data_IF_348214806834
#
_entry.id   IF_348214806834
#
_cell.length_a   1.000
_cell.length_b   1.000
_cell.length_c   1.000
_cell.angle_alpha   90.00
_cell.angle_beta   90.00
_cell.angle_gamma   90.00
#
_symmetry.space_group_name_H-M   'P 1'
#
loop_
_entity.id
_entity.type
_entity.pdbx_description
1 polymer ?
#
# COMPACT_ATOMS: atom_id res chain seq x y z
N UNK A 1 -40.39 45.18 -24.67
CA UNK A 1 -40.97 44.72 -23.49
C UNK A 1 -40.99 43.27 -23.80
N UNK A 2 -40.40 42.01 -23.82
CA UNK A 2 -39.95 41.87 -22.34
C UNK A 2 -39.05 40.45 -22.57
N UNK A 3 -37.48 40.06 -22.51
CA UNK A 3 -37.41 38.87 -23.01
C UNK A 3 -37.18 37.89 -21.95
N UNK A 4 -37.70 36.66 -22.16
CA UNK A 4 -37.27 35.37 -21.23
C UNK A 4 -36.18 35.43 -20.58
N UNK A 5 -35.77 35.62 -19.11
CA UNK A 5 -34.70 35.16 -18.65
C UNK A 5 -35.08 33.84 -18.06
N UNK A 6 -34.55 32.71 -18.29
CA UNK A 6 -34.61 31.64 -17.67
C UNK A 6 -33.30 31.46 -16.79
N UNK A 7 -33.97 31.07 -15.43
CA UNK A 7 -32.87 31.06 -14.36
C UNK A 7 -32.08 29.90 -14.31
N UNK A 8 -30.62 29.68 -14.14
CA UNK A 8 -29.93 28.64 -14.57
C UNK A 8 -29.64 27.72 -13.33
N UNK A 9 -30.31 26.54 -13.50
CA UNK A 9 -31.00 25.34 -12.59
C UNK A 9 -29.43 25.58 -11.37
N UNK A 10 -30.01 25.35 -10.28
CA UNK A 10 -29.34 25.30 -8.64
C UNK A 10 -28.68 23.49 -8.94
N UNK A 11 -27.47 23.70 -9.40
CA UNK A 11 -26.27 22.54 -9.44
C UNK A 11 -26.70 21.95 -7.53
N UNK A 12 -27.15 21.31 -8.03
CA UNK A 12 -27.16 20.08 -6.56
C UNK A 12 -25.52 19.25 -5.95
N UNK A 13 -25.02 20.17 -4.80
CA UNK A 13 -23.63 19.73 -4.46
C UNK A 13 -24.23 17.62 -3.61
N UNK A 14 -23.06 17.24 -4.69
CA UNK A 14 -23.18 16.26 -4.41
C UNK A 14 -22.11 16.01 -3.21
N UNK A 15 -22.46 15.10 -2.39
CA UNK A 15 -22.48 15.17 -0.87
C UNK A 15 -21.17 15.10 -0.75
N UNK A 16 -20.30 15.88 -0.32
CA UNK A 16 -19.22 16.12 -0.17
C UNK A 16 -18.94 14.48 1.09
N UNK A 17 -17.98 13.27 0.79
CA UNK A 17 -17.75 12.67 1.30
C UNK A 17 -16.38 13.47 2.20
N UNK A 18 -16.80 13.00 3.13
CA UNK A 18 -15.57 13.66 4.10
C UNK A 18 -14.15 13.06 4.13
N UNK A 19 -13.25 13.77 3.81
CA UNK A 19 -12.26 13.08 3.87
C UNK A 19 -11.46 13.23 5.00
N UNK A 20 -10.63 12.55 5.57
CA UNK A 20 -9.88 12.52 6.88
C UNK A 20 -8.49 12.68 6.75
N UNK A 21 -7.89 13.65 7.75
CA UNK A 21 -6.45 14.08 7.52
C UNK A 21 -5.84 12.86 7.92
N UNK A 22 -4.22 12.11 7.70
CA UNK A 22 -3.70 11.89 8.65
C UNK A 22 -2.73 11.78 9.48
N UNK A 23 -2.09 10.87 9.89
CA UNK A 23 -0.55 11.28 10.35
C UNK A 23 0.54 11.65 10.29
N UNK A 24 0.59 10.89 8.81
CA UNK A 24 1.81 11.61 8.15
C UNK A 24 1.23 12.87 7.30
N UNK A 25 1.59 13.94 7.23
CA UNK A 25 1.12 15.26 7.21
C UNK A 25 2.26 16.20 7.69
N UNK A 26 3.20 15.99 6.15
CA UNK A 26 4.08 17.09 6.22
C UNK A 26 4.01 18.44 6.34
N UNK A 27 4.24 19.64 6.90
CA UNK A 27 3.84 20.62 7.19
C UNK A 27 4.63 21.77 5.84
N UNK A 28 5.55 21.16 5.18
CA UNK A 28 5.71 21.54 3.97
C UNK A 28 6.24 20.82 2.76
N UNK A 29 5.56 19.90 3.01
CA UNK A 29 4.54 18.45 1.78
C UNK A 29 3.87 19.91 0.78
N UNK A 30 4.27 19.39 -0.62
CA UNK A 30 4.46 19.73 -1.80
C UNK A 30 2.96 18.96 -2.45
N UNK A 31 2.29 17.69 -2.12
CA UNK A 31 1.48 17.31 -2.80
C UNK A 31 0.49 16.83 -1.61
N UNK A 32 -0.99 16.80 -1.79
CA UNK A 32 -1.67 15.60 -0.87
C UNK A 32 -1.73 14.24 -1.99
N UNK A 33 -1.45 13.24 -1.34
CA UNK A 33 -2.44 11.73 -1.47
C UNK A 33 -3.20 11.27 -1.18
N UNK A 34 -4.32 11.15 -1.47
CA UNK A 34 -5.58 10.78 -1.05
C UNK A 34 -5.92 9.22 -1.56
N UNK A 35 -6.07 8.41 -0.67
CA UNK A 35 -6.75 6.46 -0.71
C UNK A 35 -7.47 6.51 0.04
N UNK A 36 -8.39 5.84 -0.66
CA UNK A 36 -10.07 6.00 -0.57
C UNK A 36 -10.16 7.15 0.52
N UNK A 37 -10.59 7.34 1.74
CA UNK A 37 -11.04 8.85 2.51
C UNK A 37 -9.95 9.67 3.02
N UNK A 38 -8.53 8.62 2.98
CA UNK A 38 -7.51 9.33 4.35
C UNK A 38 -7.26 10.01 3.17
N UNK A 39 -6.20 11.37 3.37
CA UNK A 39 -5.25 12.02 2.95
C UNK A 39 -3.81 12.01 3.80
N UNK A 40 -3.07 12.40 2.86
CA UNK A 40 -1.37 11.88 2.66
C UNK A 40 -0.86 13.43 2.55
N UNK A 41 -0.59 14.51 3.33
CA UNK A 41 0.82 15.34 2.65
C UNK A 41 1.66 15.47 2.95
N UNK A 42 2.54 15.09 1.76
CA UNK A 42 3.83 14.31 1.45
C UNK A 42 4.77 15.25 0.56
N UNK A 43 5.74 14.98 0.27
CA UNK A 43 6.94 16.01 -0.69
C UNK A 43 7.17 14.93 -1.90
N UNK A 44 6.86 15.74 -3.07
CA UNK A 44 6.55 15.31 -4.41
C UNK A 44 8.00 14.55 -5.03
N UNK A 45 9.06 15.40 -4.77
CA UNK A 45 10.39 15.21 -4.74
C UNK A 45 10.97 13.96 -4.30
N UNK A 46 10.10 13.57 -3.09
CA UNK A 46 10.62 12.28 -2.03
C UNK A 46 10.06 11.27 -3.20
N UNK A 47 8.38 11.50 -3.41
CA UNK A 47 8.14 10.11 -4.07
C UNK A 47 8.88 9.78 -5.42
N UNK A 48 9.07 11.08 -5.97
CA UNK A 48 9.74 10.76 -7.02
C UNK A 48 11.14 10.40 -7.91
N UNK A 49 11.70 10.77 -6.40
CA UNK A 49 13.00 9.88 -6.14
C UNK A 49 13.17 8.84 -5.77
N UNK A 50 12.03 7.82 -5.64
CA UNK A 50 11.99 6.60 -5.27
C UNK A 50 10.90 5.55 -6.01
N UNK A 51 10.34 6.80 -6.99
CA UNK A 51 9.28 5.94 -7.42
C UNK A 51 9.03 6.93 -8.81
N UNK A 52 9.29 5.77 -10.38
CA UNK A 52 9.57 6.39 -11.50
C UNK A 52 8.25 6.93 -11.88
N UNK A 53 6.78 6.24 -11.58
CA UNK A 53 5.45 6.19 -11.79
C UNK A 53 5.50 7.68 -11.34
N UNK A 54 5.63 8.46 -9.83
CA UNK A 54 5.52 9.40 -9.52
C UNK A 54 5.98 10.52 -10.26
N UNK A 55 8.02 10.21 -11.06
CA UNK A 55 8.38 11.07 -11.55
C UNK A 55 7.72 11.31 -12.84
N UNK A 56 7.13 10.16 -13.52
CA UNK A 56 6.53 10.44 -14.85
C UNK A 56 5.29 11.25 -14.47
N UNK A 57 4.20 10.90 -13.48
CA UNK A 57 3.70 11.70 -13.34
C UNK A 57 3.63 13.26 -13.31
N UNK A 58 4.48 13.75 -12.51
CA UNK A 58 4.99 15.15 -12.30
C UNK A 58 5.38 15.34 -13.88
N UNK A 59 5.81 15.09 -14.56
CA UNK A 59 6.09 15.19 -16.12
C UNK A 59 5.07 15.87 -16.57
N UNK A 60 3.60 15.36 -16.59
CA UNK A 60 2.50 15.53 -17.48
C UNK A 60 1.94 16.96 -16.79
N UNK A 61 1.65 17.52 -18.27
CA UNK A 61 0.58 19.02 -17.84
C UNK A 61 -0.46 18.54 -17.08
N UNK A 62 -0.45 19.52 -15.32
CA UNK A 62 -1.93 19.53 -14.66
C UNK A 62 -2.66 20.19 -15.20
N UNK A 63 -4.36 19.32 -15.16
CA UNK A 63 -5.27 20.05 -15.92
C UNK A 63 -5.35 21.26 -14.38
N UNK A 64 -6.00 22.36 -15.32
CA UNK A 64 -6.35 23.47 -14.95
C UNK A 64 -7.26 23.41 -13.08
N UNK A 65 -7.82 22.58 -13.24
CA UNK A 65 -9.03 22.32 -11.94
C UNK A 65 -8.80 21.53 -10.96
N UNK A 66 -7.61 20.80 -11.12
CA UNK A 66 -7.00 20.03 -10.09
C UNK A 66 -7.52 20.28 -8.77
N UNK A 67 -8.20 19.32 -7.99
CA UNK A 67 -8.48 19.10 -6.76
C UNK A 67 -6.87 19.83 -5.76
N UNK A 68 -7.00 20.57 -4.83
CA UNK A 68 -6.31 21.50 -3.70
C UNK A 68 -6.67 20.96 -2.69
N UNK A 69 -6.12 20.72 -1.68
CA UNK A 69 -6.23 20.78 -0.32
C UNK A 69 -4.65 21.45 0.40
N UNK A 70 -4.82 22.60 0.99
CA UNK A 70 -4.16 23.24 1.88
C UNK A 70 -3.20 23.93 0.47
N UNK A 71 -3.36 23.98 -0.39
CA UNK A 71 -2.80 24.54 -1.37
C UNK A 71 -1.89 23.83 -2.15
N UNK A 72 -1.70 22.47 -2.23
CA UNK A 72 -1.00 21.65 -2.64
C UNK A 72 -2.35 20.57 -3.69
N UNK A 73 -1.69 19.94 -4.15
CA UNK A 73 -2.80 19.03 -5.82
C UNK A 73 -2.68 17.93 -4.81
N UNK A 74 -3.95 17.08 -5.37
CA UNK A 74 -4.58 16.19 -4.43
C UNK A 74 -4.06 14.92 -6.02
N UNK A 75 -3.56 14.27 -5.49
CA UNK A 75 -3.17 13.00 -6.12
C UNK A 75 -3.61 11.88 -5.93
N UNK A 76 -4.84 11.12 -6.51
CA UNK A 76 -5.78 10.21 -5.67
C UNK A 76 -5.16 8.41 -6.46
N UNK A 77 -5.66 7.91 -5.25
CA UNK A 77 -5.03 6.54 -5.19
C UNK A 77 -6.27 5.74 -5.23
N UNK A 78 -7.08 5.37 -6.15
CA UNK A 78 -8.31 5.07 -6.21
C UNK A 78 -8.48 3.59 -5.65
N UNK A 79 -7.70 2.65 -5.77
CA UNK A 79 -7.79 1.36 -5.96
C UNK A 79 -6.33 0.73 -4.84
N UNK A 80 -5.88 1.90 -3.88
CA UNK A 80 -5.26 1.48 -2.90
C UNK A 80 -5.76 1.71 -1.43
N UNK A 81 -5.44 0.80 -0.34
CA UNK A 81 -6.24 0.73 0.86
C UNK A 81 -5.18 1.73 1.38
N UNK A 82 -5.96 2.72 2.13
CA UNK A 82 -5.45 3.59 2.88
C UNK A 82 -3.97 3.23 3.96
N UNK A 83 -4.06 2.57 4.86
CA UNK A 83 -3.22 1.83 5.41
C UNK A 83 -1.82 0.93 4.76
N UNK A 84 -2.15 0.67 3.13
CA UNK A 84 -1.32 0.13 2.58
C UNK A 84 0.02 1.58 2.53
N UNK A 85 -1.16 2.59 1.78
CA UNK A 85 -0.32 3.55 1.50
C UNK A 85 0.03 4.13 2.77
N UNK A 86 -0.46 4.43 4.07
CA UNK A 86 0.46 4.78 4.98
C UNK A 86 1.51 3.97 5.69
N UNK A 87 1.93 2.92 5.20
CA UNK A 87 2.65 2.13 5.89
C UNK A 87 4.30 2.32 4.98
N UNK A 88 3.85 2.39 3.72
CA UNK A 88 5.10 2.82 2.27
C UNK A 88 5.60 3.96 3.21
N UNK A 89 4.54 4.72 3.17
CA UNK A 89 4.87 6.49 3.33
C UNK A 89 6.03 6.63 4.45
N UNK A 90 5.17 6.03 5.61
CA UNK A 90 6.16 5.66 6.72
C UNK A 90 7.58 4.77 7.01
N UNK A 91 7.80 3.81 5.97
CA UNK A 91 8.89 2.98 5.24
C UNK A 91 9.89 4.25 4.57
N UNK A 92 9.19 4.82 3.32
CA UNK A 92 9.70 6.31 2.98
C UNK A 92 10.43 7.23 3.35
N UNK A 93 10.26 7.31 4.56
CA UNK A 93 10.53 8.44 5.28
C UNK A 93 11.25 7.86 6.66
N UNK A 94 11.52 6.84 6.52
CA UNK A 94 12.11 6.07 7.46
C UNK A 94 12.74 4.73 7.02
N UNK A 95 13.47 5.07 6.03
CA UNK A 95 14.14 3.46 5.75
C UNK A 95 14.47 2.87 6.42
N UNK A 96 14.99 3.00 7.98
CA UNK A 96 15.44 2.27 9.22
C UNK A 96 14.30 1.43 9.29
N UNK A 97 13.36 1.41 9.46
CA UNK A 97 12.34 0.42 9.64
C UNK A 97 12.47 -1.06 8.63
N UNK A 98 13.05 -0.53 7.35
CA UNK A 98 13.29 -2.24 6.80
C UNK A 98 14.45 -2.83 6.62
N UNK A 99 15.12 -2.01 7.33
CA UNK A 99 16.14 -2.97 8.71
C UNK A 99 15.94 -3.67 10.01
N UNK A 100 14.61 -3.31 10.34
CA UNK A 100 14.15 -4.29 11.58
C UNK A 100 14.65 -5.04 11.50
N UNK A 101 15.35 -6.44 12.57
CA UNK A 101 15.11 -7.98 12.04
C UNK A 101 13.60 -8.39 12.03
N UNK A 102 12.94 -7.67 12.48
CA UNK A 102 11.62 -8.59 12.55
C UNK A 102 10.88 -7.17 11.79
N UNK A 103 9.79 -7.13 11.23
CA UNK A 103 8.47 -6.82 10.80
C UNK A 103 6.99 -7.31 10.25
N UNK A 104 6.23 -6.29 11.32
CA UNK A 104 4.75 -6.80 10.72
C UNK A 104 4.43 -7.36 8.98
N UNK A 105 3.75 -8.24 8.98
CA UNK A 105 3.46 -8.76 7.55
C UNK A 105 2.48 -7.64 6.64
N UNK A 106 1.82 -6.35 7.37
CA UNK A 106 1.03 -5.82 6.87
C UNK A 106 1.81 -4.45 6.34
N UNK A 107 2.94 -4.49 7.16
CA UNK A 107 4.23 -3.61 6.47
C UNK A 107 4.86 -4.05 5.23
N UNK A 108 5.30 -5.01 5.21
CA UNK A 108 5.74 -6.32 3.98
C UNK A 108 4.51 -6.03 3.07
N UNK A 109 3.55 -6.48 3.21
CA UNK A 109 2.46 -6.34 2.20
C UNK A 109 2.11 -5.20 1.55
N UNK A 110 2.02 -4.16 2.61
CA UNK A 110 1.77 -2.33 1.98
C UNK A 110 3.17 -2.40 0.79
N UNK A 111 4.36 -2.30 1.73
CA UNK A 111 5.67 -1.86 0.37
C UNK A 111 5.24 -3.24 -0.39
N UNK A 112 5.16 -3.65 -0.85
CA UNK A 112 4.95 -5.31 -2.07
C UNK A 112 3.87 -4.61 -2.98
N UNK A 113 2.60 -4.44 -2.43
CA UNK A 113 1.37 -4.02 -2.86
C UNK A 113 1.70 -2.80 -3.98
N UNK A 114 1.63 -1.41 -3.21
CA UNK A 114 1.88 0.15 -3.35
C UNK A 114 3.20 -0.14 -4.06
N UNK A 115 4.38 -0.61 -3.49
CA UNK A 115 5.81 -0.34 -4.29
C UNK A 115 5.89 -1.08 -5.82
N UNK A 116 4.79 -2.12 -5.82
CA UNK A 116 5.05 -2.72 -7.36
C UNK A 116 4.19 -1.58 -8.27
N UNK A 117 3.09 -1.27 -7.80
CA UNK A 117 2.01 -0.42 -8.76
C UNK A 117 2.86 1.03 -8.95
N UNK A 118 3.68 1.29 -7.76
CA UNK A 118 4.21 2.42 -8.21
C UNK A 118 5.42 2.48 -8.52
N UNK A 119 6.28 1.71 -8.90
CA UNK A 119 7.36 1.45 -9.16
C UNK A 119 8.69 2.18 -7.91
N UNK A 120 8.08 1.42 -6.90
CA UNK A 120 8.89 2.03 -5.26
C UNK A 120 10.45 0.55 -5.70
N UNK A 121 11.39 0.53 -6.31
CA UNK A 121 12.07 -0.71 -7.25
C UNK A 121 12.58 -1.27 -5.51
N UNK A 122 13.25 -0.45 -5.00
CA UNK A 122 14.43 -0.48 -3.88
C UNK A 122 13.59 -1.31 -2.52
N UNK A 123 12.38 -0.12 -2.16
CA UNK A 123 11.56 -0.65 -1.29
C UNK A 123 11.27 -2.22 -1.40
N UNK A 124 10.43 -2.62 -2.75
CA UNK A 124 10.01 -3.55 -3.24
C UNK A 124 10.70 -4.89 -3.55
N UNK A 125 12.19 -4.61 -3.63
CA UNK A 125 13.50 -5.86 -3.11
C UNK A 125 13.73 -6.61 -2.31
N UNK A 126 13.59 -5.24 -1.21
CA UNK A 126 13.52 -5.41 0.19
C UNK A 126 12.37 -6.08 0.56
N UNK A 127 11.16 -5.87 0.45
CA UNK A 127 10.35 -6.24 0.77
C UNK A 127 9.71 -7.90 0.56
N UNK A 128 10.32 -8.26 -0.82
CA UNK A 128 9.83 -9.33 -1.56
C UNK A 128 11.35 -10.50 -1.00
N UNK A 129 12.48 -9.71 -0.53
CA UNK A 129 13.65 -10.61 0.18
C UNK A 129 13.36 -11.52 1.55
N UNK A 130 12.64 -10.64 2.01
CA UNK A 130 11.80 -11.13 3.15
C UNK A 130 10.88 -11.97 3.18
N UNK A 131 9.84 -11.95 2.08
CA UNK A 131 8.74 -12.68 1.45
C UNK A 131 9.10 -14.21 1.13
N UNK A 132 10.64 -14.15 0.61
CA UNK A 132 11.46 -15.62 -0.03
C UNK A 132 12.35 -16.22 0.92
N UNK A 133 12.60 -14.98 1.64
CA UNK A 133 13.63 -15.89 3.15
C UNK A 133 12.52 -16.75 3.85
N UNK A 134 11.02 -16.43 4.23
CA UNK A 134 9.99 -16.95 4.68
C UNK A 134 9.33 -18.30 3.91
N UNK A 135 9.97 -17.97 2.42
CA UNK A 135 9.35 -18.90 1.51
C UNK A 135 10.63 -19.75 0.50
N UNK A 136 11.63 -20.12 1.19
CA UNK A 136 12.78 -20.68 0.66
C UNK A 136 12.39 -21.70 -0.17
N UNK A 137 13.38 -21.85 -1.60
CA UNK A 137 12.79 -22.47 -2.24
C UNK A 137 13.53 -24.30 -2.21
N UNK A 138 14.52 -24.40 -1.61
CA UNK A 138 15.13 -25.08 -1.07
C UNK A 138 14.81 -26.28 -0.07
N UNK A 139 15.30 -27.63 0.06
CA UNK A 139 14.63 -28.34 1.47
C UNK A 139 15.31 -28.07 2.65
N UNK A 140 16.69 -27.83 1.99
CA UNK A 140 17.84 -27.44 3.19
C UNK A 140 17.99 -26.18 3.54
N UNK A 141 17.16 -24.78 3.24
CA UNK A 141 16.53 -23.78 3.67
C UNK A 141 15.43 -23.78 4.44
N UNK A 142 14.49 -24.71 3.99
CA UNK A 142 13.19 -25.04 4.68
C UNK A 142 13.71 -25.55 5.99
N UNK A 143 14.78 -26.75 6.17
CA UNK A 143 14.91 -27.34 7.73
C UNK A 143 15.86 -26.73 8.22
N UNK A 144 16.27 -25.32 7.60
CA UNK A 144 17.12 -25.07 8.48
C UNK A 144 16.49 -23.76 9.88
N UNK A 145 16.93 -24.03 10.91
CA UNK A 145 16.63 -23.36 12.05
C UNK A 145 16.91 -21.25 11.96
N UNK A 146 16.17 -20.95 10.84
CA UNK A 146 16.45 -19.53 10.67
C UNK A 146 15.66 -18.81 11.16
N UNK A 147 16.26 -17.90 11.95
CA UNK A 147 14.93 -16.68 12.82
C UNK A 147 13.62 -16.12 11.73
N UNK A 148 12.81 -15.81 11.32
CA UNK A 148 11.83 -15.31 11.40
C UNK A 148 12.50 -13.82 10.97
N UNK A 149 12.02 -12.96 9.85
CA UNK A 149 12.01 -11.88 9.48
C UNK A 149 10.61 -11.20 9.09
N UNK A 150 9.55 -12.19 9.10
CA UNK A 150 8.21 -11.23 9.44
C UNK A 150 7.34 -11.90 10.98
N UNK A 151 6.43 -10.67 11.17
CA UNK A 151 5.75 -11.13 12.39
C UNK A 151 4.79 -12.24 12.15
N UNK A 152 4.96 -13.13 13.29
CA UNK A 152 4.12 -14.60 12.87
C UNK A 152 2.64 -14.54 13.74
N UNK A 153 1.67 -14.67 13.36
CA UNK A 153 0.24 -14.55 13.32
C UNK A 153 -0.93 -15.57 13.01
N UNK A 154 -1.97 -15.90 13.31
CA UNK A 154 -2.97 -16.66 13.02
C UNK A 154 -3.36 -16.65 11.61
N UNK A 155 -3.22 -17.26 10.68
CA UNK A 155 -3.80 -16.79 9.20
C UNK A 155 -2.44 -16.84 8.19
N UNK A 156 -1.23 -16.35 8.77
CA UNK A 156 -0.16 -15.53 8.07
C UNK A 156 -0.19 -16.48 6.97
N UNK A 157 -0.11 -17.67 6.69
CA UNK A 157 0.12 -18.68 5.70
C UNK A 157 -0.66 -18.23 4.86
N UNK A 158 -2.35 -18.42 4.80
CA UNK A 158 -3.23 -17.60 3.66
C UNK A 158 -2.55 -16.81 3.33
N UNK A 159 -2.39 -15.38 4.26
CA UNK A 159 -1.88 -14.41 3.55
C UNK A 159 -1.09 -14.08 2.65
N UNK A 160 0.20 -14.87 3.60
CA UNK A 160 1.81 -14.97 2.54
C UNK A 160 1.35 -15.91 1.13
N UNK A 161 0.11 -16.80 0.88
CA UNK A 161 0.24 -17.39 -0.22
C UNK A 161 -0.63 -15.75 -0.99
N UNK A 162 -1.60 -15.13 -0.64
CA UNK A 162 -2.42 -14.55 -1.37
C UNK A 162 -1.62 -13.23 -1.81
N UNK A 163 -0.48 -12.95 -0.97
CA UNK A 163 0.07 -12.04 -1.09
C UNK A 163 1.04 -12.18 -2.45
N UNK A 164 1.84 -13.15 -2.16
CA UNK A 164 3.01 -13.59 -3.27
C UNK A 164 1.89 -14.46 -4.36
N UNK A 165 0.93 -14.90 -4.58
CA UNK A 165 0.26 -15.15 -5.59
C UNK A 165 -0.28 -14.02 -6.17
N UNK A 166 -0.84 -12.89 -6.17
CA UNK A 166 -1.31 -11.68 -6.33
C UNK A 166 0.04 -10.74 -6.75
N UNK A 167 0.94 -10.77 -6.18
CA UNK A 167 2.41 -9.76 -6.97
C UNK A 167 3.32 -11.17 -7.54
N UNK A 168 2.93 -12.12 -7.91
CA UNK A 168 3.89 -12.79 -9.22
C UNK A 168 5.21 -13.05 -8.53
N UNK A 169 5.25 -13.38 -6.92
CA UNK A 169 6.35 -13.81 -6.25
C UNK A 169 6.54 -15.45 -6.42
N UNK A 170 6.88 -16.14 -7.78
CA UNK A 170 6.21 -17.24 -7.50
C UNK A 170 7.29 -18.55 -7.07
N UNK A 171 8.44 -17.63 -6.55
CA UNK A 171 9.53 -18.46 -6.04
C UNK A 171 9.05 -18.75 -4.26
N UNK A 172 8.07 -18.40 -3.61
CA UNK A 172 7.90 -18.02 -2.45
C UNK A 172 6.13 -19.07 -2.79
N UNK A 173 5.85 -19.59 -3.79
CA UNK A 173 4.57 -20.41 -3.40
C UNK A 173 4.71 -21.69 -3.44
N UNK A 174 5.74 -22.43 -3.17
CA UNK A 174 5.32 -24.07 -3.07
C UNK A 174 5.49 -23.92 -1.44
N UNK A 175 6.51 -23.06 -0.91
CA UNK A 175 6.37 -23.69 0.50
C UNK A 175 5.44 -22.65 1.27
N UNK A 176 4.62 -21.41 0.41
CA UNK A 176 3.38 -20.95 1.38
C UNK A 176 2.26 -21.42 1.18
N UNK A 177 1.86 -23.02 0.07
CA UNK A 177 1.11 -23.43 -0.29
C UNK A 177 1.34 -24.56 0.89
N UNK A 178 2.19 -25.06 0.94
CA UNK A 178 2.95 -26.08 2.35
C UNK A 178 2.27 -25.90 3.31
N UNK A 179 2.70 -24.40 3.89
CA UNK A 179 2.30 -23.76 4.88
C UNK A 179 1.12 -23.69 5.13
N UNK A 180 0.27 -23.19 3.88
CA UNK A 180 -1.12 -23.15 4.19
C UNK A 180 -1.93 -24.31 4.38
N UNK A 181 -1.94 -25.25 3.78
CA UNK A 181 -2.39 -26.40 3.83
C UNK A 181 -2.39 -26.81 5.35
N UNK A 182 -0.85 -27.26 5.62
CA UNK A 182 -0.50 -27.64 7.33
C UNK A 182 -1.70 -27.19 7.88
N UNK A 183 -1.29 -25.74 7.99
CA UNK A 183 -2.38 -24.61 9.04
C UNK A 183 -3.56 -24.72 9.34
N UNK A 184 -3.87 -24.95 7.87
CA UNK A 184 -5.53 -25.19 7.67
C UNK A 184 -6.21 -26.29 8.00
N UNK A 185 -5.53 -27.24 7.82
CA UNK A 185 -5.24 -28.78 8.81
C UNK A 185 -5.09 -28.65 10.29
N UNK A 186 -4.64 -27.96 10.69
CA UNK A 186 -4.22 -27.92 12.31
C UNK A 186 -5.35 -26.47 12.79
N UNK A 187 -5.76 -25.54 12.30
CA UNK A 187 -6.40 -24.58 13.14
C UNK A 187 -8.47 -24.77 12.63
N UNK A 188 -8.83 -24.58 14.22
CA UNK A 188 -10.40 -24.72 14.32
C UNK A 188 -10.95 -23.16 13.21
N UNK A 189 -11.38 -23.78 11.90
CA UNK A 189 -11.93 -22.97 11.17
C UNK A 189 -12.88 -22.13 11.86
N UNK A 190 -12.99 -21.57 13.42
CA UNK A 190 -14.20 -20.89 13.69
C UNK A 190 -14.23 -19.50 13.47
N UNK A 191 -12.77 -18.96 13.30
CA UNK A 191 -12.41 -17.47 12.84
C UNK A 191 -12.95 -17.46 11.59
N UNK A 192 -12.81 -18.00 10.40
CA UNK A 192 -13.50 -17.87 8.94
C UNK A 192 -14.66 -17.28 9.00
N UNK A 193 -15.73 -17.76 10.20
CA UNK A 193 -17.34 -17.42 10.13
C UNK A 193 -16.93 -16.18 10.92
N UNK A 194 -16.33 -15.09 11.20
CA UNK A 194 -16.24 -13.94 12.35
C UNK A 194 -15.73 -13.16 11.73
N UNK A 195 -15.30 -13.30 10.62
CA UNK A 195 -14.46 -11.79 9.37
C UNK A 195 -15.93 -11.33 9.15
N UNK A 196 -15.71 -9.44 9.47
CA UNK A 196 -17.16 -8.23 8.98
C UNK A 196 -17.18 -8.24 7.76
#
# INVERSE_FOLDING_TARGET
>A
MSELHTSPAKRQRTEDASTTRSDVWYKDGSVVLQAQKTQFRVHLSVLCQHSSVFGEMQSLPQPPDQPCVDGCPVIELPDDAAADVEHLLRVLYNMKIMFQPVLPFAVVAAVIRVGRKYDFRDLLDLAVERVTFENPTTLDEFDAQRPTRIEPYPGIAFDMLALARENHILSALPVAHYRAAVNGLVGDFSWWFNMP
#
